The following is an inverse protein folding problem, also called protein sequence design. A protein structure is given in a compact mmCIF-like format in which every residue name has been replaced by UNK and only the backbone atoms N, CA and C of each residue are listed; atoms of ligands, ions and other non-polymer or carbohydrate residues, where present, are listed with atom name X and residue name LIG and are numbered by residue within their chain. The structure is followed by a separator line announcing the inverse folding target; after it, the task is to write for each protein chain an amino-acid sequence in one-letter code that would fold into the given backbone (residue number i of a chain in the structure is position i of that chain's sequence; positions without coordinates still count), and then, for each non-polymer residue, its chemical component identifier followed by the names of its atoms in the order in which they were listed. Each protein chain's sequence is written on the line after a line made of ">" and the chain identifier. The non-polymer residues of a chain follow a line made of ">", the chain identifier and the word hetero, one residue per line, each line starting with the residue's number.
data_IF_165329288968
#
_entry.id   IF_165329288968
#
_cell.length_a   1.000
_cell.length_b   1.000
_cell.length_c   1.000
_cell.angle_alpha   90.00
_cell.angle_beta   90.00
_cell.angle_gamma   90.00
#
_symmetry.space_group_name_H-M   'P 1'
#
loop_
_entity.id
_entity.type
_entity.pdbx_description
1 polymer ?
#
# COMPACT_ATOMS: atom_id res chain seq x y z
N UNK A 1 -17.54 6.07 39.29
CA UNK A 1 -18.80 5.58 38.53
C UNK A 1 -17.99 4.76 37.85
N UNK A 2 -18.59 3.04 37.91
CA UNK A 2 -18.08 2.33 36.78
C UNK A 2 -18.99 2.44 35.52
N UNK A 3 -17.85 3.16 34.59
CA UNK A 3 -18.30 2.77 33.07
C UNK A 3 -19.35 1.91 32.23
N UNK A 4 -20.48 2.30 31.78
CA UNK A 4 -21.48 1.42 31.30
C UNK A 4 -20.69 0.03 30.40
N UNK A 5 -20.67 -0.94 30.60
CA UNK A 5 -19.63 -1.78 29.62
C UNK A 5 -19.69 -1.58 28.43
N UNK A 6 -21.60 -1.80 27.67
CA UNK A 6 -20.86 -1.00 26.50
C UNK A 6 -20.26 0.17 25.74
N UNK A 7 -20.44 1.02 26.45
CA UNK A 7 -19.47 2.34 25.77
C UNK A 7 -17.77 2.16 26.58
N UNK A 8 -17.22 0.93 27.44
CA UNK A 8 -16.19 0.65 27.38
C UNK A 8 -15.71 0.00 26.44
N UNK A 9 -16.36 -1.12 25.73
CA UNK A 9 -16.13 -2.15 24.54
C UNK A 9 -16.24 -1.24 23.20
N UNK A 10 -16.99 -0.48 22.85
CA UNK A 10 -16.88 0.75 21.85
C UNK A 10 -15.54 1.80 21.81
N UNK A 11 -14.92 2.01 23.17
CA UNK A 11 -13.89 2.83 23.48
C UNK A 11 -12.61 1.82 23.06
N UNK A 12 -12.62 0.33 23.51
CA UNK A 12 -11.51 -0.32 23.23
C UNK A 12 -11.06 -0.81 21.98
N UNK A 13 -12.74 -0.88 21.03
CA UNK A 13 -12.66 -1.30 19.82
C UNK A 13 -11.96 -0.23 18.61
N UNK A 14 -12.21 1.10 19.15
CA UNK A 14 -11.77 2.50 18.39
C UNK A 14 -10.12 2.38 19.16
N UNK A 15 -9.70 2.00 19.32
CA UNK A 15 -8.31 2.03 20.14
C UNK A 15 -7.23 1.14 19.10
N UNK A 16 -7.92 0.16 18.80
CA UNK A 16 -7.32 -0.58 17.35
C UNK A 16 -7.07 0.33 16.53
N UNK A 17 -7.55 1.26 16.16
CA UNK A 17 -7.07 2.06 14.68
C UNK A 17 -5.75 2.85 14.72
N UNK A 18 -5.14 2.94 13.79
CA UNK A 18 -3.70 3.34 13.67
C UNK A 18 -4.11 5.10 14.35
N UNK A 19 -3.43 5.61 15.46
CA UNK A 19 -3.31 6.98 15.70
C UNK A 19 -4.60 7.24 15.99
N UNK A 20 -5.40 6.18 16.88
CA UNK A 20 -6.62 6.39 18.19
C UNK A 20 -5.68 6.19 19.00
N UNK A 21 -5.34 7.20 20.07
CA UNK A 21 -4.86 7.14 21.48
C UNK A 21 -6.13 6.88 22.22
N UNK A 22 -6.14 6.56 23.71
CA UNK A 22 -6.91 5.87 24.52
C UNK A 22 -8.29 7.57 25.09
N UNK A 23 -8.08 8.83 24.91
CA UNK A 23 -8.32 9.71 25.03
C UNK A 23 -9.34 10.04 23.94
N UNK A 24 -8.68 9.78 22.57
CA UNK A 24 -9.08 10.05 21.62
C UNK A 24 -10.19 8.77 20.86
N UNK A 25 -10.30 7.60 21.72
CA UNK A 25 -11.42 6.53 21.37
C UNK A 25 -12.40 7.32 22.45
N UNK A 26 -12.11 7.35 23.23
CA UNK A 26 -13.23 7.92 24.54
C UNK A 26 -13.97 9.30 24.33
N UNK A 27 -13.46 10.22 23.51
CA UNK A 27 -14.27 10.86 23.07
C UNK A 27 -15.09 10.87 21.73
N UNK A 28 -14.60 9.87 20.98
CA UNK A 28 -15.42 9.66 19.77
C UNK A 28 -16.36 8.82 20.08
N UNK A 29 -16.49 7.93 21.08
CA UNK A 29 -17.45 6.81 21.39
C UNK A 29 -18.77 7.63 22.16
N UNK A 30 -17.90 8.83 22.99
CA UNK A 30 -19.12 9.38 23.68
C UNK A 30 -19.86 10.82 23.29
N UNK A 31 -18.89 11.29 22.16
CA UNK A 31 -19.24 11.84 20.60
C UNK A 31 -20.68 11.16 20.15
N UNK A 32 -20.53 9.92 19.18
CA UNK A 32 -21.43 8.60 18.81
C UNK A 32 -22.44 8.61 19.31
N UNK A 33 -22.38 8.22 20.56
CA UNK A 33 -23.36 8.15 21.71
C UNK A 33 -24.78 9.19 21.86
N UNK A 34 -24.06 10.30 22.46
CA UNK A 34 -24.48 11.33 22.63
C UNK A 34 -25.37 12.23 21.33
N UNK A 35 -24.59 12.32 20.49
CA UNK A 35 -24.87 13.04 19.45
C UNK A 35 -24.83 12.75 17.87
N UNK A 36 -24.52 11.52 17.59
CA UNK A 36 -24.71 10.82 15.98
C UNK A 36 -24.58 9.45 16.09
N UNK A 37 -25.93 9.02 16.89
CA UNK A 37 -26.33 7.44 17.01
C UNK A 37 -26.68 6.60 15.58
N UNK A 38 -27.07 7.40 14.58
CA UNK A 38 -27.11 7.23 13.38
C UNK A 38 -25.82 6.72 12.63
N UNK A 39 -25.07 8.06 12.77
CA UNK A 39 -23.36 7.53 12.09
C UNK A 39 -23.13 6.28 12.95
N UNK A 40 -23.28 5.79 14.17
CA UNK A 40 -22.96 5.09 14.97
C UNK A 40 -23.05 3.55 14.07
N UNK A 41 -24.50 3.67 13.94
CA UNK A 41 -24.82 2.23 13.36
C UNK A 41 -24.91 1.92 12.36
N UNK A 42 -24.19 3.35 11.16
CA UNK A 42 -23.49 3.29 10.19
C UNK A 42 -22.33 2.53 10.23
N UNK A 43 -21.86 3.12 10.72
CA UNK A 43 -20.12 2.91 10.77
C UNK A 43 -19.92 1.36 11.30
N UNK A 44 -21.10 1.00 12.01
CA UNK A 44 -20.92 -1.11 12.56
C UNK A 44 -21.17 -1.26 11.34
N UNK A 45 -22.07 -1.05 10.61
CA UNK A 45 -22.62 -1.73 9.40
C UNK A 45 -22.01 -1.76 8.38
N UNK A 46 -20.99 -0.81 7.79
CA UNK A 46 -20.31 -0.50 6.96
C UNK A 46 -18.57 -1.57 7.00
N UNK A 47 -18.73 -1.21 8.41
CA UNK A 47 -17.53 -2.20 8.83
C UNK A 47 -17.39 -3.83 8.59
N UNK A 48 -18.54 -3.98 9.14
CA UNK A 48 -19.03 -5.47 8.82
C UNK A 48 -19.26 -5.64 7.75
N UNK A 49 -19.78 -5.39 6.49
CA UNK A 49 -19.86 -5.51 5.20
C UNK A 49 -18.67 -5.68 4.57
N UNK A 50 -17.81 -4.62 5.25
CA UNK A 50 -16.40 -4.29 4.39
C UNK A 50 -15.35 -5.57 4.79
N UNK A 51 -15.53 -6.68 6.19
CA UNK A 51 -14.82 -7.47 6.45
C UNK A 51 -15.25 -8.86 5.63
N UNK A 52 -16.73 -8.81 5.30
CA UNK A 52 -17.48 -9.61 4.96
C UNK A 52 -17.23 -10.03 3.41
N UNK A 53 -17.27 -8.38 2.77
CA UNK A 53 -17.05 -8.45 0.86
C UNK A 53 -15.48 -8.81 0.42
N UNK A 54 -14.60 -7.60 1.14
CA UNK A 54 -13.24 -7.63 0.88
C UNK A 54 -12.50 -8.84 0.69
N UNK A 55 -11.44 -8.89 0.08
CA UNK A 55 -10.93 -10.07 -0.33
C UNK A 55 -9.66 -9.56 -0.81
N UNK A 56 -8.55 -10.69 -1.19
CA UNK A 56 -7.16 -10.44 -1.98
C UNK A 56 -7.73 -10.80 -3.47
N UNK A 57 -7.30 -10.27 -4.10
CA UNK A 57 -6.96 -10.48 -5.51
C UNK A 57 -6.27 -11.64 -5.96
N UNK A 58 -6.57 -12.56 -6.45
CA UNK A 58 -6.00 -14.11 -6.44
C UNK A 58 -4.56 -13.71 -6.74
N UNK A 59 -4.51 -13.22 -8.09
CA UNK A 59 -3.42 -12.73 -9.15
C UNK A 59 -2.25 -11.03 -8.42
N UNK A 60 -2.85 -10.16 -7.94
CA UNK A 60 -2.42 -8.54 -7.72
C UNK A 60 -2.14 -8.68 -6.19
N UNK A 61 -2.84 -9.16 -5.42
CA UNK A 61 -3.38 -9.37 -3.73
C UNK A 61 -3.86 -7.74 -3.29
N UNK A 62 -4.72 -6.97 -4.25
CA UNK A 62 -5.00 -6.01 -4.36
C UNK A 62 -6.29 -6.24 -3.33
N UNK A 63 -7.33 -5.62 -3.23
CA UNK A 63 -8.29 -5.31 -2.20
C UNK A 63 -9.77 -5.43 -3.53
N UNK A 64 -10.69 -6.26 -3.44
CA UNK A 64 -11.59 -6.51 -4.40
C UNK A 64 -12.64 -7.21 -3.98
N UNK A 65 -14.05 -7.63 -4.64
CA UNK A 65 -15.02 -8.36 -4.04
C UNK A 65 -15.11 -9.09 -4.79
N UNK A 66 -14.96 -9.59 -5.93
CA UNK A 66 -14.39 -10.40 -7.06
C UNK A 66 -13.02 -11.47 -7.12
N UNK A 67 -13.01 -12.58 -7.64
CA UNK A 67 -11.74 -13.35 -7.22
C UNK A 67 -10.28 -12.71 -8.13
N UNK A 68 -10.75 -12.12 -8.96
CA UNK A 68 -9.86 -11.27 -9.63
C UNK A 68 -10.11 -9.88 -10.10
N UNK A 69 -9.19 -8.73 -9.55
CA UNK A 69 -9.96 -7.76 -9.52
C UNK A 69 -9.76 -6.78 -10.90
N UNK A 70 -10.40 -5.92 -11.54
CA UNK A 70 -11.19 -5.41 -12.62
C UNK A 70 -9.48 -5.28 -13.72
N UNK A 71 -8.49 -4.54 -12.30
CA UNK A 71 -7.16 -4.27 -13.33
C UNK A 71 -6.64 -5.50 -14.12
N UNK A 72 -7.28 -6.56 -13.50
CA UNK A 72 -6.05 -7.61 -13.53
C UNK A 72 -7.13 -8.70 -14.61
N UNK A 73 -7.98 -7.84 -15.16
CA UNK A 73 -8.97 -8.83 -16.30
C UNK A 73 -9.32 -7.95 -17.69
N UNK A 74 -8.22 -6.66 -16.88
CA UNK A 74 -8.69 -5.56 -18.07
C UNK A 74 -7.55 -6.23 -19.35
N UNK A 75 -7.94 -6.08 -20.29
CA UNK A 75 -7.32 -6.75 -21.82
C UNK A 75 -6.37 -6.13 -22.46
N UNK A 76 -6.66 -4.58 -22.47
CA UNK A 76 -6.07 -3.69 -22.98
C UNK A 76 -4.94 -3.39 -22.28
N UNK A 77 -4.70 -4.02 -20.93
CA UNK A 77 -2.85 -3.52 -19.93
C UNK A 77 -2.01 -4.64 -20.59
N UNK A 78 -0.86 -4.46 -20.84
CA UNK A 78 0.20 -4.77 -20.82
C UNK A 78 0.91 -6.36 -20.08
N UNK A 79 0.67 -7.32 -20.07
CA UNK A 79 1.33 -8.08 -19.22
C UNK A 79 2.49 -8.49 -18.84
N UNK A 80 3.19 -7.60 -19.79
CA UNK A 80 4.88 -8.01 -19.88
C UNK A 80 5.51 -6.87 -18.94
N UNK A 81 4.75 -5.68 -18.14
CA UNK A 81 4.61 -4.91 -17.47
C UNK A 81 3.93 -5.36 -16.07
N UNK A 82 4.97 -5.47 -15.26
CA UNK A 82 4.35 -5.84 -13.10
C UNK A 82 4.99 -4.49 -12.44
N UNK A 83 3.96 -3.78 -12.00
CA UNK A 83 4.23 -2.72 -11.08
C UNK A 83 4.41 -3.21 -9.52
N UNK A 84 5.29 -3.03 -8.82
CA UNK A 84 4.93 -4.05 -7.38
C UNK A 84 4.86 -2.51 -6.61
N UNK A 85 3.84 -2.48 -5.27
CA UNK A 85 3.74 -1.10 -4.83
C UNK A 85 3.50 -2.12 -3.01
N UNK A 86 3.37 -1.02 -2.01
CA UNK A 86 3.33 -1.85 -0.93
C UNK A 86 2.37 -1.37 -0.40
N UNK A 87 1.19 -1.03 -0.58
CA UNK A 87 -0.36 -0.63 -0.43
C UNK A 87 -1.12 -0.76 -1.39
N UNK A 88 -2.95 -1.24 -1.08
CA UNK A 88 -3.32 -0.88 -2.19
C UNK A 88 -3.56 0.54 -2.43
N UNK A 89 -3.69 1.55 -1.41
CA UNK A 89 -3.92 3.07 -1.91
C UNK A 89 -3.05 3.45 -2.67
N UNK A 90 -1.56 2.89 -2.97
CA UNK A 90 -0.46 3.37 -3.51
C UNK A 90 -0.35 2.82 -4.98
N UNK A 91 -1.29 1.87 -5.02
CA UNK A 91 -1.76 1.22 -6.56
C UNK A 91 -2.92 2.12 -7.24
N UNK A 92 -3.45 2.70 -6.11
CA UNK A 92 -4.97 3.53 -6.57
C UNK A 92 -4.52 4.93 -6.61
N UNK A 93 -3.02 5.33 -6.43
CA UNK A 93 -2.14 7.07 -6.80
C UNK A 93 -1.77 6.72 -8.19
N UNK A 94 -1.07 5.69 -8.44
CA UNK A 94 -0.58 5.33 -9.48
C UNK A 94 -1.69 4.84 -10.60
N UNK A 95 -2.43 4.38 -10.72
CA UNK A 95 -3.90 4.29 -11.65
C UNK A 95 -4.39 5.59 -11.55
N UNK A 96 -4.58 6.17 -10.88
CA UNK A 96 -4.99 7.61 -10.90
C UNK A 96 -4.35 8.72 -11.72
N UNK A 97 -2.80 8.45 -12.10
CA UNK A 97 -2.56 9.19 -13.20
C UNK A 97 -2.27 9.21 -14.56
N UNK A 98 -3.08 7.56 -15.20
CA UNK A 98 -3.57 7.35 -16.40
C UNK A 98 -2.02 7.12 -16.83
N UNK A 99 -1.11 6.97 -16.64
CA UNK A 99 0.44 7.10 -16.83
C UNK A 99 1.00 5.29 -17.31
N UNK A 100 0.40 4.61 -16.14
CA UNK A 100 1.00 3.26 -16.25
C UNK A 100 0.21 2.58 -17.15
N UNK A 101 0.15 1.60 -17.75
CA UNK A 101 -0.52 0.40 -18.76
C UNK A 101 -0.68 -1.01 -18.07
N UNK A 102 0.83 -1.47 -17.37
CA UNK A 102 0.67 -2.40 -16.64
C UNK A 102 -0.46 -3.37 -15.91
N UNK A 103 0.29 -4.12 -15.32
CA UNK A 103 -0.15 -4.93 -14.09
C UNK A 103 0.79 -4.43 -13.08
N UNK A 104 -0.37 -4.54 -11.58
CA UNK A 104 0.32 -4.71 -10.76
C UNK A 104 0.48 -6.18 -9.84
N UNK A 105 1.41 -5.72 -8.38
CA UNK A 105 1.20 -6.67 -7.30
C UNK A 105 1.74 -5.68 -6.04
N UNK A 106 0.63 -5.68 -5.14
CA UNK A 106 0.67 -5.39 -3.97
C UNK A 106 1.43 -5.89 -2.65
N UNK A 107 2.33 -5.84 -2.43
CA UNK A 107 2.60 -6.33 -0.87
C UNK A 107 2.15 -6.48 0.23
N UNK A 108 1.24 -5.80 0.83
CA UNK A 108 0.60 -5.59 2.14
C UNK A 108 1.37 -5.08 2.69
N UNK A 109 2.32 -4.10 2.27
CA UNK A 109 3.34 -4.04 3.53
C UNK A 109 4.64 -3.97 3.05
N UNK A 110 6.11 -4.03 3.70
CA UNK A 110 7.20 -3.72 3.48
C UNK A 110 7.99 -4.58 4.50
N UNK A 111 8.80 -4.65 3.95
CA UNK A 111 10.19 -5.55 4.83
C UNK A 111 10.32 -4.42 5.99
N UNK A 112 10.51 -4.95 7.64
CA UNK A 112 10.76 -4.28 8.77
C UNK A 112 11.07 -5.24 9.65
N UNK A 113 12.44 -5.03 9.92
CA UNK A 113 13.29 -6.46 10.94
C UNK A 113 13.14 -5.86 12.20
N UNK A 114 12.69 -4.58 12.42
CA UNK A 114 12.46 -3.81 14.01
C UNK A 114 10.75 -4.44 14.12
N UNK A 115 9.99 -4.42 13.47
CA UNK A 115 8.59 -4.68 13.48
C UNK A 115 8.47 -6.60 13.55
N UNK A 116 9.57 -7.35 13.02
CA UNK A 116 9.57 -8.33 12.74
C UNK A 116 8.91 -8.86 11.99
N UNK A 117 8.83 -7.95 10.49
CA UNK A 117 8.08 -7.97 9.11
C UNK A 117 8.60 -8.62 8.18
N UNK A 118 9.03 -10.10 7.97
CA UNK A 118 9.56 -10.39 6.96
C UNK A 118 9.37 -11.30 5.66
N UNK A 119 9.65 -11.46 4.69
CA UNK A 119 9.60 -11.84 3.39
C UNK A 119 8.06 -12.20 3.28
N UNK A 120 7.75 -13.39 4.34
CA UNK A 120 6.34 -13.98 3.69
C UNK A 120 5.19 -13.59 4.49
N UNK A 121 5.47 -12.33 5.12
CA UNK A 121 4.60 -11.18 5.62
C UNK A 121 4.02 -10.44 4.66
N UNK A 122 5.16 -9.92 3.81
CA UNK A 122 4.58 -9.37 2.14
C UNK A 122 4.42 -10.09 1.19
N UNK A 123 3.88 -11.10 1.71
CA UNK A 123 3.52 -12.05 0.49
C UNK A 123 4.49 -12.18 -0.87
N UNK A 124 5.85 -12.72 -0.83
CA UNK A 124 7.18 -12.92 -1.26
C UNK A 124 6.50 -13.77 -2.68
N UNK A 125 6.53 -15.02 -1.75
CA UNK A 125 6.20 -15.56 -2.54
C UNK A 125 5.49 -15.76 -3.73
N UNK A 126 3.96 -15.08 -3.75
CA UNK A 126 3.28 -14.68 -4.73
C UNK A 126 3.53 -13.89 -5.62
N UNK A 127 4.54 -12.97 -5.10
CA UNK A 127 4.86 -11.72 -6.29
C UNK A 127 5.92 -12.86 -6.79
N UNK A 128 6.55 -13.52 -6.61
CA UNK A 128 7.80 -14.14 -7.34
C UNK A 128 7.17 -15.21 -8.25
N UNK A 129 6.24 -15.83 -8.27
CA UNK A 129 5.43 -16.51 -9.21
C UNK A 129 4.51 -16.29 -9.95
N UNK A 130 4.04 -14.69 -9.55
CA UNK A 130 3.68 -13.63 -10.45
C UNK A 130 4.59 -13.21 -11.64
N UNK A 131 6.05 -12.79 -11.21
CA UNK A 131 6.77 -12.28 -11.81
C UNK A 131 7.14 -13.17 -12.96
N UNK A 132 7.45 -14.61 -12.54
CA UNK A 132 7.90 -15.68 -13.24
C UNK A 132 6.75 -16.27 -14.21
N UNK A 133 5.73 -15.62 -14.05
CA UNK A 133 4.39 -16.39 -15.26
C UNK A 133 4.98 -16.55 -16.40
N UNK A 134 6.25 -16.57 -17.38
CA UNK A 134 6.65 -16.32 -18.47
C UNK A 134 6.55 -15.07 -19.49
N UNK A 135 5.09 -14.60 -18.94
CA UNK A 135 4.77 -13.23 -19.35
C UNK A 135 5.49 -11.83 -19.34
N UNK A 136 5.64 -11.91 -17.94
CA UNK A 136 6.26 -10.09 -17.60
C UNK A 136 7.69 -10.68 -18.09
N UNK A 137 8.28 -9.09 -18.36
CA UNK A 137 9.27 -9.14 -18.85
C UNK A 137 9.99 -7.64 -18.16
N UNK A 138 9.32 -6.88 -17.96
CA UNK A 138 9.86 -6.14 -16.66
C UNK A 138 8.78 -5.68 -15.46
N UNK A 139 9.43 -5.81 -14.43
CA UNK A 139 9.48 -5.61 -13.17
C UNK A 139 9.77 -3.98 -12.48
N UNK A 140 8.38 -2.95 -12.18
CA UNK A 140 8.98 -1.83 -11.77
C UNK A 140 8.57 -2.00 -10.58
N UNK A 141 9.67 -1.63 -9.62
CA UNK A 141 9.66 -0.95 -8.20
C UNK A 141 8.87 -0.22 -7.76
N UNK A 142 7.82 0.26 -7.33
CA UNK A 142 7.33 1.56 -6.93
C UNK A 142 6.53 1.63 -5.83
N UNK A 143 7.56 0.78 -4.50
CA UNK A 143 7.91 0.80 -2.85
C UNK A 143 7.86 2.39 -2.95
N UNK A 144 7.98 2.79 -1.25
CA UNK A 144 7.90 4.04 -0.86
C UNK A 144 9.51 4.37 -0.82
N UNK A 145 9.65 5.62 -0.88
CA UNK A 145 10.96 6.25 -0.89
C UNK A 145 10.96 6.37 0.89
N UNK A 146 11.29 5.32 2.17
CA UNK A 146 11.35 5.00 3.10
C UNK A 146 12.49 4.59 3.07
N UNK A 147 13.47 4.07 4.53
CA UNK A 147 14.93 3.38 4.60
C UNK A 147 13.96 1.80 4.39
N UNK A 148 12.51 1.63 5.00
CA UNK A 148 11.92 0.56 4.98
C UNK A 148 11.53 0.00 3.23
N UNK A 149 11.19 0.91 2.99
CA UNK A 149 10.74 0.57 1.39
C UNK A 149 11.80 0.63 0.17
N UNK A 150 13.14 1.19 0.90
CA UNK A 150 14.10 1.07 0.08
C UNK A 150 15.07 -0.47 -0.04
N UNK A 151 14.87 -0.64 1.47
CA UNK A 151 15.64 -2.12 1.75
C UNK A 151 14.74 -2.95 1.07
N UNK A 152 13.39 -3.01 1.24
CA UNK A 152 12.48 -4.06 0.25
C UNK A 152 12.53 -3.86 -1.21
N UNK A 153 12.95 -2.27 -1.55
CA UNK A 153 13.06 -2.40 -3.10
C UNK A 153 14.04 -3.17 -3.33
N UNK A 154 15.77 -3.08 -2.73
CA UNK A 154 16.51 -3.39 -2.81
C UNK A 154 16.73 -4.99 -2.57
N UNK A 155 16.16 -5.58 -2.09
CA UNK A 155 15.93 -7.03 -1.76
C UNK A 155 14.85 -7.65 -2.74
N UNK A 156 13.82 -7.01 -3.52
CA UNK A 156 13.01 -7.40 -4.91
C UNK A 156 14.00 -7.25 -5.57
N UNK A 157 15.41 -6.11 -6.03
CA UNK A 157 15.82 -5.93 -7.50
C UNK A 157 16.44 -7.14 -7.61
N UNK A 158 17.54 -7.50 -6.46
CA UNK A 158 18.41 -8.74 -6.46
C UNK A 158 17.95 -10.07 -6.83
N UNK A 159 16.53 -10.38 -6.16
CA UNK A 159 16.33 -11.62 -6.25
C UNK A 159 15.51 -11.79 -7.68
N UNK A 160 14.88 -10.72 -8.23
CA UNK A 160 13.98 -10.45 -9.42
C UNK A 160 15.25 -10.44 -10.81
N UNK A 161 16.43 -10.07 -10.61
CA UNK A 161 17.36 -9.51 -11.55
C UNK A 161 18.10 -11.21 -11.63
N UNK A 162 18.18 -11.65 -10.34
CA UNK A 162 18.71 -12.83 -10.61
C UNK A 162 18.17 -14.56 -11.27
N UNK A 163 16.88 -14.00 -11.07
CA UNK A 163 16.27 -14.55 -12.46
C UNK A 163 15.91 -14.19 -13.52
N UNK A 164 16.69 -13.06 -13.91
CA UNK A 164 16.63 -12.74 -15.09
C UNK A 164 15.79 -11.75 -15.76
N UNK A 165 14.51 -11.40 -15.03
CA UNK A 165 13.56 -10.29 -15.19
C UNK A 165 14.90 -8.74 -15.41
N UNK A 166 14.13 -7.94 -15.96
CA UNK A 166 14.33 -6.70 -15.74
C UNK A 166 13.75 -5.93 -14.64
N UNK A 167 14.83 -5.18 -14.19
CA UNK A 167 13.84 -4.34 -13.05
C UNK A 167 14.75 -2.76 -12.72
N UNK A 168 13.15 -1.92 -12.48
CA UNK A 168 13.79 -0.52 -12.86
C UNK A 168 12.61 0.28 -11.19
N UNK A 169 13.00 1.26 -11.11
CA UNK A 169 12.82 1.62 -9.74
C UNK A 169 12.19 3.12 -10.23
N UNK A 170 10.93 3.41 -9.59
CA UNK A 170 10.40 4.54 -10.09
C UNK A 170 11.30 5.96 -9.23
N UNK A 171 11.58 6.95 -10.32
CA UNK A 171 12.68 8.34 -10.43
C UNK A 171 12.12 9.00 -8.90
N UNK A 172 13.25 8.76 -8.04
CA UNK A 172 13.49 9.78 -7.21
C UNK A 172 13.78 11.29 -7.65
N UNK A 173 12.97 12.01 -6.70
CA UNK A 173 13.52 13.77 -7.11
C UNK A 173 12.68 14.59 -6.68
N UNK A 174 13.06 15.94 -7.19
CA UNK A 174 12.26 16.89 -6.85
C UNK A 174 11.02 17.22 -7.33
N UNK A 175 9.76 17.32 -6.49
CA UNK A 175 8.27 17.35 -6.98
C UNK A 175 8.33 18.36 -8.46
N UNK A 176 7.58 18.81 -9.36
CA UNK A 176 7.24 19.26 -10.33
C UNK A 176 6.19 20.18 -9.93
N UNK A 177 6.70 21.72 -9.70
CA UNK A 177 6.16 22.44 -9.14
C UNK A 177 6.81 23.47 -8.15
N UNK A 178 7.58 22.48 -7.69
CA UNK A 178 8.65 22.54 -6.37
C UNK A 178 9.72 23.71 -6.85
N UNK A 179 9.97 24.65 -6.12
CA UNK A 179 10.94 25.54 -6.05
C UNK A 179 12.08 25.04 -4.80
N UNK A 180 13.42 24.69 -4.75
CA UNK A 180 14.56 24.25 -4.84
C UNK A 180 14.71 24.63 -3.36
N UNK A 181 14.75 25.72 -2.89
CA UNK A 181 14.72 26.38 -1.43
C UNK A 181 14.02 26.35 -0.42
N UNK A 182 12.37 25.35 -0.89
CA UNK A 182 11.34 24.07 -0.32
C UNK A 182 11.69 23.17 -0.19
N UNK A 183 12.45 22.38 -0.63
CA UNK A 183 13.27 21.04 -0.54
C UNK A 183 13.95 20.60 0.43
N UNK A 184 13.66 19.37 0.47
CA UNK A 184 14.52 19.13 1.72
C UNK A 184 16.33 18.64 1.30
N UNK A 185 17.25 18.59 1.68
CA UNK A 185 18.52 18.76 1.03
C UNK A 185 18.83 17.33 0.94
N UNK A 186 18.48 16.35 2.17
CA UNK A 186 18.31 14.60 1.10
C UNK A 186 17.72 14.44 -0.31
N UNK A 187 16.38 14.97 -0.30
CA UNK A 187 15.63 15.22 -1.74
C UNK A 187 17.05 15.85 -2.57
N UNK A 188 17.13 16.50 -2.61
CA UNK A 188 18.29 18.24 -3.81
C UNK A 188 19.41 17.02 -3.64
N UNK A 189 20.08 16.38 -2.71
CA UNK A 189 21.32 15.66 -3.21
C UNK A 189 21.09 14.76 -3.52
N UNK A 190 19.83 13.70 -3.80
CA UNK A 190 19.47 12.52 -4.29
C UNK A 190 19.67 12.80 -5.68
N UNK A 191 18.52 14.27 -6.11
CA UNK A 191 18.23 14.33 -7.75
C UNK A 191 19.74 14.61 -8.31
N UNK A 192 20.49 15.51 -7.59
CA UNK A 192 21.95 16.01 -8.14
C UNK A 192 22.20 14.38 -8.74
N UNK A 193 22.14 13.25 -7.77
CA UNK A 193 23.36 12.02 -8.01
C UNK A 193 22.45 11.48 -9.02
N UNK A 194 21.09 11.36 -9.21
CA UNK A 194 20.48 10.58 -10.11
C UNK A 194 20.15 11.77 -11.44
N UNK A 195 20.91 12.64 -11.36
CA UNK A 195 20.46 13.53 -12.72
C UNK A 195 20.68 12.89 -14.42
N UNK A 196 19.92 13.15 -15.36
CA UNK A 196 19.84 12.31 -16.42
C UNK A 196 19.96 13.76 -17.17
N UNK A 197 21.33 13.04 -18.50
CA UNK A 197 21.69 13.59 -19.91
C UNK A 197 20.25 14.30 -20.39
N UNK A 198 20.17 15.47 -20.93
CA UNK A 198 19.24 16.04 -21.78
C UNK A 198 19.95 15.86 -23.46
#
# INVERSE_FOLDING_TARGET
>A
MKQPSALSALVEALRALPGVGPKSAQRMAYHLMQHDRAGAEKLGASLLFATEHLKHCEKCNTFTESEICEVCLDEERDPSLLCVVETPADQIMLEQTLTYRGLYFVLMGRLSPLDGIGPKEIHFERLISRALDGIVEEVVLATNFTNEGEATAHYLAQTLKSKGLKVTRLARGVPVGGELEYVDAGTIARAVLDRRSV
#
